data_IF_431094362953
#
_entry.id   IF_431094362953
#
_cell.length_a   1.000
_cell.length_b   1.000
_cell.length_c   1.000
_cell.angle_alpha   90.00
_cell.angle_beta   90.00
_cell.angle_gamma   90.00
#
_symmetry.space_group_name_H-M   'P 1'
#
loop_
_entity.id
_entity.type
_entity.pdbx_description
1 polymer ?
#
# COMPACT_ATOMS: atom_id res chain seq x y z
N UNK A 1 27.10 -72.84 70.02
CA UNK A 1 28.98 -71.94 70.29
C UNK A 1 28.22 -70.62 69.88
N UNK A 2 27.66 -69.79 70.37
CA UNK A 2 28.79 -68.67 70.81
C UNK A 2 29.77 -67.91 70.38
N UNK A 3 30.22 -66.86 70.54
CA UNK A 3 29.25 -65.76 71.46
C UNK A 3 30.47 -64.98 71.27
N UNK A 4 29.92 -63.79 72.06
CA UNK A 4 31.10 -62.27 72.37
C UNK A 4 31.25 -61.04 70.99
N UNK A 5 30.43 -60.10 70.91
CA UNK A 5 31.41 -58.94 72.00
C UNK A 5 32.34 -58.17 70.86
N UNK A 6 32.26 -56.83 70.71
CA UNK A 6 31.79 -56.08 71.84
C UNK A 6 31.78 -54.08 70.86
N UNK A 7 31.05 -53.44 70.54
CA UNK A 7 31.14 -52.28 70.78
C UNK A 7 32.66 -51.50 70.68
N UNK A 8 32.36 -50.24 69.78
CA UNK A 8 33.40 -49.07 69.93
C UNK A 8 33.07 -47.99 68.87
N UNK A 9 32.46 -46.80 69.01
CA UNK A 9 32.56 -45.42 68.59
C UNK A 9 33.29 -45.05 67.17
N UNK A 10 32.56 -44.22 66.13
CA UNK A 10 32.92 -42.94 65.55
C UNK A 10 31.81 -42.59 64.15
N UNK A 11 31.81 -41.38 64.29
CA UNK A 11 30.98 -41.08 63.66
C UNK A 11 31.93 -39.91 62.57
N UNK A 12 31.69 -39.63 61.28
CA UNK A 12 30.98 -38.59 60.70
C UNK A 12 30.26 -38.43 58.84
N UNK A 13 28.96 -37.70 59.40
CA UNK A 13 28.84 -36.69 58.16
C UNK A 13 28.52 -37.55 56.51
N UNK A 14 27.72 -36.62 55.89
CA UNK A 14 26.75 -36.08 55.58
C UNK A 14 26.93 -35.89 53.77
N UNK A 15 25.81 -36.30 53.16
CA UNK A 15 24.99 -35.19 52.17
C UNK A 15 23.50 -36.36 51.81
N UNK A 16 22.63 -35.38 52.00
CA UNK A 16 21.68 -34.29 51.78
C UNK A 16 21.17 -34.38 49.91
N UNK A 17 20.00 -34.70 49.89
CA UNK A 17 19.10 -33.42 49.97
C UNK A 17 17.52 -33.87 49.78
N UNK A 18 16.34 -33.09 50.33
CA UNK A 18 15.26 -32.76 49.75
C UNK A 18 14.28 -33.62 49.42
N UNK A 19 12.71 -33.62 49.67
CA UNK A 19 12.20 -32.68 51.08
C UNK A 19 10.95 -32.69 50.52
N UNK A 20 9.84 -33.11 51.20
CA UNK A 20 8.46 -32.59 51.52
C UNK A 20 7.39 -32.65 49.99
N UNK A 21 5.92 -33.20 50.98
CA UNK A 21 5.22 -33.36 51.77
C UNK A 21 4.04 -32.10 50.69
N UNK A 22 2.46 -32.59 50.67
CA UNK A 22 1.89 -31.85 50.35
C UNK A 22 0.64 -32.13 49.72
N UNK A 23 -0.72 -32.93 49.70
CA UNK A 23 -1.54 -32.38 49.54
C UNK A 23 -2.38 -31.87 48.32
N UNK A 24 -3.29 -32.89 47.67
CA UNK A 24 -4.52 -32.86 46.83
C UNK A 24 -4.64 -31.65 45.77
N UNK A 25 -5.87 -31.86 44.71
CA UNK A 25 -6.66 -31.22 43.62
C UNK A 25 -6.39 -31.29 42.17
N UNK A 26 -7.30 -31.32 41.31
CA UNK A 26 -7.28 -31.44 39.86
C UNK A 26 -6.54 -31.39 38.93
N UNK A 27 -6.48 -32.13 37.63
CA UNK A 27 -6.00 -31.65 36.72
C UNK A 27 -6.77 -32.34 35.51
N UNK A 28 -7.57 -31.27 35.35
CA UNK A 28 -8.10 -31.70 33.68
C UNK A 28 -7.10 -31.88 32.75
N UNK A 29 -7.41 -32.80 31.73
CA UNK A 29 -7.05 -33.16 30.54
C UNK A 29 -7.37 -32.37 29.46
N UNK A 30 -5.84 -31.41 29.27
CA UNK A 30 -6.37 -29.76 28.53
C UNK A 30 -6.10 -30.85 27.15
N UNK A 31 -7.16 -30.79 26.71
CA UNK A 31 -7.54 -30.80 25.00
C UNK A 31 -6.55 -29.61 24.69
N UNK A 32 -5.17 -29.61 24.28
CA UNK A 32 -4.27 -28.68 23.37
C UNK A 32 -5.74 -28.86 21.93
N UNK A 33 -6.65 -28.20 21.68
CA UNK A 33 -7.17 -27.96 20.38
C UNK A 33 -6.09 -26.59 20.49
N UNK A 34 -5.31 -26.54 19.37
CA UNK A 34 -4.36 -25.71 18.64
C UNK A 34 -5.61 -24.99 17.98
N UNK A 35 -6.35 -24.20 17.59
CA UNK A 35 -6.92 -23.71 16.72
C UNK A 35 -5.78 -23.02 15.97
N UNK A 36 -5.71 -24.40 14.57
CA UNK A 36 -4.93 -23.65 14.03
C UNK A 36 -5.91 -22.89 12.93
N UNK A 37 -6.09 -21.43 13.05
CA UNK A 37 -6.70 -20.69 12.30
C UNK A 37 -5.94 -20.84 10.53
N UNK A 38 -6.30 -21.35 9.92
CA UNK A 38 -6.10 -21.55 8.64
C UNK A 38 -6.72 -20.34 7.92
N UNK A 39 -6.05 -19.25 8.16
CA UNK A 39 -5.60 -17.80 7.63
C UNK A 39 -5.35 -17.88 6.66
N UNK A 40 -6.48 -17.98 5.27
CA UNK A 40 -6.03 -17.97 3.98
C UNK A 40 -5.34 -17.03 3.84
N UNK A 41 -4.20 -16.83 3.14
CA UNK A 41 -3.17 -15.16 2.91
C UNK A 41 -3.81 -14.74 1.93
N UNK A 42 -4.14 -13.53 2.05
CA UNK A 42 -5.01 -12.64 1.26
C UNK A 42 -4.80 -12.32 0.05
N UNK A 43 -5.82 -12.57 -0.74
CA UNK A 43 -5.64 -12.57 -2.41
C UNK A 43 -5.25 -11.14 -2.70
N UNK A 44 -4.41 -11.16 -3.22
CA UNK A 44 -4.38 -9.80 -4.46
C UNK A 44 -4.53 -9.85 -6.00
N UNK A 45 -6.03 -9.63 -6.19
CA UNK A 45 -6.47 -9.78 -7.36
C UNK A 45 -7.57 -8.84 -7.68
N UNK A 46 -7.24 -7.97 -9.15
CA UNK A 46 -8.76 -7.20 -9.29
C UNK A 46 -9.57 -7.94 -9.88
N UNK A 47 -10.80 -7.76 -9.33
CA UNK A 47 -11.96 -7.60 -9.46
C UNK A 47 -13.19 -7.01 -9.54
N UNK A 48 -13.84 -6.76 -10.71
CA UNK A 48 -14.47 -5.85 -10.74
C UNK A 48 -15.74 -5.75 -9.09
N UNK A 49 -16.04 -4.53 -8.55
CA UNK A 49 -16.83 -4.21 -8.08
C UNK A 49 -17.69 -3.15 -8.36
N UNK A 50 -19.27 -3.30 -7.85
CA UNK A 50 -20.46 -2.61 -8.38
C UNK A 50 -20.00 -1.28 -7.40
N UNK A 51 -19.24 -1.72 -6.00
CA UNK A 51 -19.37 -1.08 -4.89
C UNK A 51 -17.70 -0.21 -4.93
N UNK A 52 -17.10 -0.49 -5.79
CA UNK A 52 -15.50 0.23 -5.23
C UNK A 52 -15.32 1.07 -4.15
N UNK A 53 -15.78 2.45 -4.47
CA UNK A 53 -16.00 3.40 -3.78
C UNK A 53 -16.16 2.94 -2.03
N UNK A 54 -17.46 2.54 -2.02
CA UNK A 54 -17.71 1.95 -1.06
C UNK A 54 -16.98 0.31 0.37
N UNK A 55 -16.40 0.14 -0.66
CA UNK A 55 -15.21 -1.09 -0.37
C UNK A 55 -14.21 -0.45 -0.18
N UNK A 56 -13.36 0.89 -0.72
CA UNK A 56 -12.41 1.78 -0.11
C UNK A 56 -12.74 2.03 1.21
N UNK A 57 -13.87 2.72 1.16
CA UNK A 57 -14.27 3.30 2.32
C UNK A 57 -14.41 2.47 3.86
N UNK A 58 -14.75 1.14 3.53
CA UNK A 58 -14.92 0.32 4.71
C UNK A 58 -13.42 -0.09 4.99
N UNK A 59 -12.57 -0.43 3.73
CA UNK A 59 -11.48 -0.52 4.15
C UNK A 59 -10.45 0.23 5.01
N UNK A 60 -10.86 1.63 4.83
CA UNK A 60 -10.68 2.64 5.93
C UNK A 60 -10.69 2.89 7.09
N UNK A 61 -11.83 2.12 7.24
CA UNK A 61 -12.50 1.90 8.46
C UNK A 61 -11.86 0.77 9.31
N UNK A 62 -11.80 -0.39 8.72
CA UNK A 62 -11.12 -1.44 9.32
C UNK A 62 -9.35 -1.36 9.18
N UNK A 63 -8.72 -0.20 8.95
CA UNK A 63 -7.45 0.10 8.61
C UNK A 63 -7.38 0.60 10.09
N UNK A 64 -8.27 1.81 10.74
CA UNK A 64 -8.06 2.44 11.40
C UNK A 64 -8.76 1.71 12.59
N UNK A 65 -9.94 0.96 12.59
CA UNK A 65 -9.96 0.10 14.17
C UNK A 65 -8.67 -1.24 14.69
N UNK A 66 -7.83 -1.52 13.13
CA UNK A 66 -6.89 -2.42 13.19
C UNK A 66 -5.34 -1.67 13.51
N UNK A 67 -5.77 -0.53 13.52
CA UNK A 67 -4.24 0.55 13.55
C UNK A 67 -3.23 0.48 12.74
N UNK A 68 -3.36 -0.05 11.56
CA UNK A 68 -2.86 -0.34 10.47
C UNK A 68 -3.01 0.71 8.90
N UNK A 69 -2.00 1.27 8.28
CA UNK A 69 -1.99 2.13 7.22
C UNK A 69 -3.01 1.23 6.03
N UNK A 70 -3.54 2.31 5.26
CA UNK A 70 -4.70 2.04 4.48
C UNK A 70 -3.70 1.65 3.33
N UNK A 71 -4.10 0.82 2.64
CA UNK A 71 -3.05 0.03 1.59
C UNK A 71 -4.45 0.38 -0.04
N UNK A 72 -4.48 1.31 -0.70
CA UNK A 72 -5.52 1.25 -2.38
C UNK A 72 -4.83 1.14 -3.13
N UNK A 73 -5.10 -0.24 -3.74
CA UNK A 73 -4.14 -0.29 -5.10
C UNK A 73 -5.27 -0.68 -6.38
N UNK A 74 -5.18 0.84 -7.22
CA UNK A 74 -6.28 0.88 -8.33
C UNK A 74 -5.02 0.14 -9.50
N UNK A 75 -5.95 -1.11 -10.02
CA UNK A 75 -4.90 -1.55 -10.94
C UNK A 75 -5.92 -2.35 -11.82
N UNK A 76 -5.85 -2.92 -13.10
CA UNK A 76 -6.40 -4.02 -14.08
C UNK A 76 -5.67 -5.32 -13.98
N UNK A 77 -6.52 -6.23 -14.48
CA UNK A 77 -6.44 -7.84 -14.62
C UNK A 77 -5.83 -7.91 -15.73
N UNK A 78 -5.63 -7.58 -16.87
CA UNK A 78 -5.21 -6.53 -18.22
C UNK A 78 -3.84 -6.13 -18.46
N UNK A 79 -3.44 -5.43 -17.16
CA UNK A 79 -1.90 -4.47 -17.01
C UNK A 79 -0.89 -5.57 -16.46
N UNK A 80 -0.41 -5.48 -16.94
CA UNK A 80 1.30 -6.54 -16.87
C UNK A 80 1.98 -6.05 -15.53
N UNK A 81 1.88 -4.37 -15.18
CA UNK A 81 2.53 -4.26 -14.28
C UNK A 81 1.64 -4.21 -13.21
N UNK A 82 0.10 -4.08 -13.36
CA UNK A 82 -0.15 -4.62 -12.59
C UNK A 82 -0.57 -6.19 -11.38
N UNK A 83 -0.85 -7.01 -12.70
CA UNK A 83 -0.74 -8.27 -12.38
C UNK A 83 1.07 -8.70 -11.92
N UNK A 84 1.79 -7.66 -12.22
CA UNK A 84 3.03 -7.93 -11.62
C UNK A 84 3.31 -7.21 -9.90
N UNK A 85 2.82 -6.28 -9.93
CA UNK A 85 2.38 -5.99 -8.25
C UNK A 85 1.95 -6.57 -7.52
N UNK A 86 0.78 -7.31 -8.03
CA UNK A 86 0.06 -8.68 -7.16
C UNK A 86 0.65 -9.71 -7.28
N UNK A 87 1.44 -10.34 -8.08
CA UNK A 87 2.50 -11.04 -7.82
C UNK A 87 3.24 -11.02 -6.84
N UNK A 88 4.26 -9.77 -6.45
CA UNK A 88 5.33 -9.38 -5.80
C UNK A 88 4.43 -9.22 -4.34
N UNK A 89 3.30 -8.34 -4.38
CA UNK A 89 2.56 -8.68 -3.13
C UNK A 89 2.51 -10.40 -2.16
N UNK A 90 2.13 -11.03 -3.45
CA UNK A 90 2.41 -12.94 -2.92
C UNK A 90 3.25 -13.72 -2.35
N UNK A 91 4.71 -12.82 -2.26
CA UNK A 91 6.20 -13.55 -1.93
C UNK A 91 6.08 -13.69 -0.18
N UNK A 92 6.91 -14.58 -0.31
CA UNK A 92 7.00 -14.82 1.34
C UNK A 92 7.59 -13.64 2.14
N UNK A 93 8.46 -12.42 1.16
CA UNK A 93 9.03 -11.45 1.54
C UNK A 93 7.94 -10.09 2.05
N UNK A 94 7.12 -10.33 1.32
CA UNK A 94 6.15 -9.20 1.25
C UNK A 94 4.90 -9.40 2.12
N UNK A 95 4.65 -10.86 2.36
CA UNK A 95 3.14 -11.59 3.28
C UNK A 95 3.34 -10.94 4.95
N UNK A 96 4.76 -10.71 5.53
CA UNK A 96 4.61 -10.23 6.54
C UNK A 96 4.67 -8.45 7.18
N UNK A 97 5.21 -7.71 5.99
CA UNK A 97 4.92 -6.24 5.56
C UNK A 97 3.72 -5.65 5.66
N UNK A 98 2.97 -7.02 4.85
CA UNK A 98 1.57 -5.53 4.55
C UNK A 98 0.32 -6.94 5.15
N UNK A 99 0.44 -7.89 6.03
CA UNK A 99 -0.52 -8.47 6.49
C UNK A 99 -0.13 -7.98 8.23
N UNK A 100 0.79 -7.35 8.58
CA UNK A 100 0.93 -6.86 9.83
C UNK A 100 0.88 -4.90 9.61
N UNK A 101 1.09 -4.56 8.38
CA UNK A 101 0.76 -3.24 8.88
C UNK A 101 0.22 -2.39 7.25
N UNK A 102 -0.56 -3.02 7.18
CA UNK A 102 -1.60 -2.93 6.10
C UNK A 102 -2.98 -3.70 5.86
N UNK A 103 -3.95 -3.01 5.96
CA UNK A 103 -5.07 -2.97 5.51
C UNK A 103 -5.40 -2.64 4.12
N UNK A 104 -5.22 -4.28 3.17
CA UNK A 104 -4.76 -3.78 1.69
C UNK A 104 -6.57 -3.88 0.81
N UNK A 105 -6.45 -2.94 -0.50
CA UNK A 105 -7.34 -3.21 -0.85
C UNK A 105 -6.95 -3.10 -2.61
N UNK A 106 -7.45 -3.79 -3.07
CA UNK A 106 -6.93 -3.98 -4.46
C UNK A 106 -8.79 -3.78 -5.03
N UNK A 107 -8.43 -2.64 -6.41
CA UNK A 107 -9.39 -1.78 -6.78
C UNK A 107 -9.43 -2.35 -8.51
N UNK A 108 -10.40 -2.85 -9.44
CA UNK A 108 -10.63 -2.95 -10.25
C UNK A 108 -10.49 -1.54 -10.78
N UNK A 109 -10.03 -1.07 -12.28
CA UNK A 109 -10.61 0.22 -12.62
C UNK A 109 -11.00 -0.33 -14.65
N UNK A 110 -11.23 -1.79 -14.73
CA UNK A 110 -12.17 -1.77 -15.89
C UNK A 110 -11.07 -1.30 -16.83
N UNK A 111 -11.70 -1.08 -18.22
CA UNK A 111 -10.87 -0.51 -19.28
C UNK A 111 -10.85 1.00 -19.14
N UNK A 112 -9.80 1.17 -18.05
CA UNK A 112 -9.89 3.01 -17.90
C UNK A 112 -10.99 3.86 -17.41
N UNK A 113 -12.09 3.30 -16.83
CA UNK A 113 -13.05 3.84 -15.88
C UNK A 113 -13.34 5.28 -15.42
N UNK A 114 -14.09 5.84 -14.82
CA UNK A 114 -13.64 6.95 -13.80
C UNK A 114 -13.76 5.61 -12.86
N UNK A 115 -12.75 6.23 -11.68
CA UNK A 115 -12.40 6.28 -10.22
C UNK A 115 -11.81 7.07 -9.73
N UNK A 116 -12.31 8.37 -10.11
CA UNK A 116 -11.46 9.59 -9.84
C UNK A 116 -11.88 9.79 -8.22
N UNK A 117 -13.39 9.94 -7.99
CA UNK A 117 -13.66 9.63 -6.54
C UNK A 117 -13.13 9.26 -5.55
N UNK A 118 -12.21 7.69 -5.68
CA UNK A 118 -11.47 6.84 -5.10
C UNK A 118 -10.31 7.75 -4.62
N UNK A 119 -9.64 8.27 -5.54
CA UNK A 119 -8.21 8.94 -5.57
C UNK A 119 -8.24 10.82 -4.68
N UNK A 120 -9.86 10.73 -4.81
CA UNK A 120 -9.91 12.55 -4.68
C UNK A 120 -10.48 12.71 -3.07
N UNK A 121 -11.05 11.34 -2.76
CA UNK A 121 -10.76 11.07 -1.07
C UNK A 121 -9.63 11.46 -0.57
N UNK A 122 -8.48 10.80 -1.07
CA UNK A 122 -7.26 10.91 -0.44
C UNK A 122 -6.62 12.08 -1.02
N UNK A 123 -7.37 13.19 -1.55
CA UNK A 123 -6.58 14.13 -2.06
C UNK A 123 -5.32 14.29 -3.23
N UNK A 124 -6.29 13.35 -4.29
CA UNK A 124 -4.67 12.86 -5.35
C UNK A 124 -6.25 12.91 -6.39
N UNK A 125 -5.96 13.68 -7.80
CA UNK A 125 -7.06 14.24 -8.61
C UNK A 125 -7.03 12.90 -9.70
N UNK A 126 -6.50 11.73 -9.91
CA UNK A 126 -6.53 11.09 -10.66
C UNK A 126 -5.53 9.84 -10.44
N UNK A 127 -6.41 8.65 -11.16
CA UNK A 127 -4.82 7.89 -11.26
C UNK A 127 -4.40 7.86 -12.81
N UNK A 128 -2.80 7.79 -12.95
CA UNK A 128 -2.20 8.29 -13.42
C UNK A 128 -1.42 6.97 -14.47
N UNK A 129 -1.30 5.65 -14.07
CA UNK A 129 -1.00 4.46 -14.15
C UNK A 129 -1.87 3.51 -13.37
N UNK A 130 -1.65 2.14 -14.51
CA UNK A 130 -2.27 0.82 -13.67
C UNK A 130 -0.94 0.38 -13.47
N UNK A 131 -0.17 -0.25 -12.07
CA UNK A 131 -1.12 -0.14 -10.98
C UNK A 131 -1.02 1.56 -10.36
N UNK A 132 -1.81 2.58 -9.38
CA UNK A 132 -1.81 3.62 -9.07
C UNK A 132 -1.54 2.91 -7.60
N UNK A 133 -0.56 2.92 -6.57
CA UNK A 133 -0.58 2.58 -4.97
C UNK A 133 -0.46 4.01 -4.31
N UNK A 134 -1.42 3.70 -3.29
CA UNK A 134 -1.87 4.98 -2.73
C UNK A 134 -1.62 4.06 -0.84
N UNK A 135 -0.78 4.89 -0.29
CA UNK A 135 -0.24 4.30 1.13
C UNK A 135 -1.22 5.83 1.84
N UNK A 136 -1.92 5.42 2.71
CA UNK A 136 -3.23 6.20 3.32
C UNK A 136 -2.82 6.36 4.69
N UNK A 137 -2.83 7.27 5.30
CA UNK A 137 -3.06 7.02 7.20
C UNK A 137 -4.52 7.17 7.48
N UNK A 138 -5.24 6.35 8.08
CA UNK A 138 -6.56 5.88 7.90
C UNK A 138 -7.73 7.46 8.70
N UNK A 139 -6.65 7.64 9.92
CA UNK A 139 -7.33 8.68 10.38
C UNK A 139 -7.64 9.96 10.14
N UNK A 140 -6.18 11.00 9.38
CA UNK A 140 -6.53 12.04 8.32
C UNK A 140 -6.70 11.40 7.38
N UNK A 141 -7.04 10.74 6.41
CA UNK A 141 -7.35 10.45 5.15
C UNK A 141 -5.61 10.88 4.09
N UNK A 142 -5.01 11.50 5.32
CA UNK A 142 -3.54 12.02 4.53
C UNK A 142 -2.72 10.81 3.41
N UNK A 143 -2.50 10.97 2.24
CA UNK A 143 -1.72 10.30 1.07
C UNK A 143 0.01 10.39 2.03
N UNK A 144 0.06 9.71 2.24
CA UNK A 144 1.65 9.69 2.81
C UNK A 144 2.91 9.29 1.68
N UNK A 145 2.57 8.65 0.06
CA UNK A 145 3.38 8.16 -0.56
C UNK A 145 3.02 9.26 -1.55
N UNK A 146 2.75 10.18 -1.61
CA UNK A 146 2.19 11.69 -2.40
C UNK A 146 3.54 11.65 -3.44
N UNK A 147 4.86 11.85 -2.84
CA UNK A 147 5.79 12.39 -3.44
C UNK A 147 7.08 11.32 -4.24
N UNK A 148 6.24 9.97 -4.20
CA UNK A 148 7.12 8.89 -4.68
C UNK A 148 5.97 7.69 -5.90
N UNK A 149 4.71 8.11 -5.65
CA UNK A 149 3.87 7.05 -6.21
C UNK A 149 4.12 6.68 -7.77
N UNK A 150 4.68 8.15 -8.48
CA UNK A 150 5.10 7.25 -10.52
C UNK A 150 5.88 6.38 -10.32
N UNK A 151 6.99 5.99 -9.29
CA UNK A 151 7.78 4.58 -9.43
C UNK A 151 6.46 3.49 -10.10
N UNK A 152 5.19 3.04 -9.25
CA UNK A 152 4.74 2.18 -9.33
C UNK A 152 3.99 1.86 -10.80
N UNK A 153 3.92 2.97 -11.88
CA UNK A 153 3.94 2.80 -13.50
C UNK A 153 4.65 1.68 -14.08
N UNK A 154 5.50 1.71 -13.66
CA UNK A 154 6.59 0.29 -13.98
C UNK A 154 6.55 -0.70 -12.81
N UNK A 155 5.71 -1.07 -11.80
CA UNK A 155 5.74 -2.17 -10.79
C UNK A 155 6.33 -3.66 -11.17
N UNK A 156 6.03 -4.16 -12.44
CA UNK A 156 6.39 -5.30 -12.75
C UNK A 156 7.97 -5.35 -13.03
N UNK A 157 8.64 -4.42 -13.54
CA UNK A 157 9.80 -3.94 -13.56
C UNK A 157 11.01 -3.30 -12.16
N UNK A 158 10.19 -3.56 -11.27
CA UNK A 158 11.00 -2.59 -9.77
C UNK A 158 11.02 -4.05 -9.22
N UNK A 159 12.71 -4.38 -8.56
CA UNK A 159 13.25 -5.11 -7.91
C UNK A 159 12.73 -5.93 -6.31
N UNK A 160 12.19 -6.81 -6.20
CA UNK A 160 11.63 -7.15 -4.62
C UNK A 160 12.15 -6.66 -3.75
N UNK A 161 13.13 -6.57 -3.56
CA UNK A 161 14.04 -5.49 -2.54
C UNK A 161 13.92 -4.16 -2.23
N UNK A 162 13.50 -3.61 -3.40
CA UNK A 162 12.54 -2.19 -3.54
C UNK A 162 11.45 -1.88 -3.29
N UNK A 163 10.33 -3.01 -3.74
CA UNK A 163 9.35 -2.99 -2.71
C UNK A 163 9.71 -3.31 -1.33
N UNK A 164 10.11 -4.40 -0.83
CA UNK A 164 10.53 -4.69 0.99
C UNK A 164 10.85 -3.23 1.50
N UNK A 165 11.95 -2.62 0.90
CA UNK A 165 12.14 -1.39 1.21
C UNK A 165 11.43 -0.25 1.34
N UNK A 166 10.68 -0.18 0.71
CA UNK A 166 9.44 0.85 0.40
C UNK A 166 7.99 0.82 1.14
N UNK A 167 7.94 -0.07 1.24
CA UNK A 167 6.35 -0.77 2.20
C UNK A 167 7.17 -0.61 3.96
N UNK A 168 7.89 -1.19 3.96
CA UNK A 168 8.85 -1.05 5.45
C UNK A 168 9.01 -0.22 5.57
N UNK A 169 10.01 1.28 4.76
CA UNK A 169 9.52 2.52 5.47
C UNK A 169 8.70 3.31 5.65
N UNK A 170 7.58 2.91 5.00
CA UNK A 170 6.85 3.54 5.59
C UNK A 170 5.49 3.04 6.14
N UNK A 171 5.43 1.66 6.47
CA UNK A 171 4.99 1.00 7.91
C UNK A 171 5.61 1.30 8.94
N UNK A 172 6.89 1.89 9.16
CA UNK A 172 7.56 2.22 10.44
C UNK A 172 7.70 3.96 10.54
N UNK A 173 7.01 4.77 10.11
CA UNK A 173 6.54 6.28 10.05
C UNK A 173 6.75 6.63 11.70
N UNK A 174 7.08 7.13 12.20
CA UNK A 174 6.49 7.42 13.64
C UNK A 174 5.32 8.39 13.26
N UNK A 175 4.04 8.82 13.79
CA UNK A 175 3.53 9.70 13.61
C UNK A 175 3.95 10.99 13.59
N UNK A 176 5.17 11.54 14.11
CA UNK A 176 6.39 12.69 14.02
C UNK A 176 6.45 12.64 13.18
N UNK A 177 6.89 12.01 12.15
CA UNK A 177 7.37 11.51 10.69
C UNK A 177 6.27 11.45 9.60
N UNK A 178 5.10 11.11 9.74
CA UNK A 178 4.13 11.54 9.15
C UNK A 178 3.22 13.23 9.38
N UNK A 179 3.22 13.70 10.15
CA UNK A 179 3.19 14.82 10.45
C UNK A 179 3.45 15.73 9.08
N UNK A 180 4.00 16.40 8.08
CA UNK A 180 4.76 16.77 7.52
C UNK A 180 3.21 16.23 6.12
N UNK A 181 3.00 15.44 5.86
CA UNK A 181 2.21 14.41 4.99
C UNK A 181 0.85 14.40 5.52
N UNK A 182 0.69 14.51 6.49
CA UNK A 182 -0.95 14.99 6.98
C UNK A 182 -1.13 16.30 7.07
N UNK A 183 -0.33 17.54 7.27
CA UNK A 183 -0.30 18.80 6.85
C UNK A 183 -0.06 18.99 5.52
N UNK A 184 0.28 18.37 4.15
CA UNK A 184 0.34 18.41 2.88
C UNK A 184 -0.75 19.68 2.53
N UNK A 185 -1.14 20.14 2.11
CA UNK A 185 -1.77 21.20 1.41
C UNK A 185 -1.72 21.37 -0.01
N UNK A 186 -2.36 21.16 -1.13
CA UNK A 186 -1.94 22.10 -2.56
C UNK A 186 -2.26 23.57 -2.28
N UNK A 187 -1.31 24.37 -3.46
CA UNK A 187 -1.64 26.03 -3.22
C UNK A 187 -3.33 25.78 -3.77
N UNK A 188 -4.34 26.31 -4.33
CA UNK A 188 -5.20 26.30 -4.82
C UNK A 188 -5.23 26.54 -5.93
N UNK A 189 -4.43 27.17 -6.67
CA UNK A 189 -4.10 27.32 -8.38
C UNK A 189 -3.30 25.99 -9.05
N UNK A 190 -2.66 25.58 -8.22
CA UNK A 190 -2.17 23.76 -8.48
C UNK A 190 -3.50 23.25 -8.25
N UNK A 191 -4.31 23.17 -7.32
CA UNK A 191 -5.41 22.45 -6.99
C UNK A 191 -6.12 22.55 -7.91
N UNK A 192 -6.85 23.47 -8.58
CA UNK A 192 -7.08 23.52 -9.91
C UNK A 192 -7.16 23.32 -11.31
N UNK A 193 -5.94 23.69 -11.13
CA UNK A 193 -4.76 22.73 -12.46
C UNK A 193 -5.13 21.41 -12.38
N UNK A 194 -4.60 21.12 -11.08
CA UNK A 194 -4.59 19.13 -11.54
C UNK A 194 -6.07 18.45 -11.77
N UNK A 195 -7.26 19.37 -10.87
CA UNK A 195 -8.06 19.24 -11.72
C UNK A 195 -8.72 18.88 -12.82
N UNK A 196 -8.64 20.17 -13.44
CA UNK A 196 -8.33 20.40 -14.68
C UNK A 196 -7.86 19.73 -15.65
N UNK A 197 -6.59 19.49 -15.31
CA UNK A 197 -5.67 17.70 -16.09
C UNK A 197 -5.88 16.53 -15.62
N UNK A 198 -6.91 16.28 -15.28
CA UNK A 198 -7.13 14.94 -14.47
C UNK A 198 -8.41 15.00 -15.61
N UNK A 199 -9.39 15.76 -15.41
CA UNK A 199 -10.66 15.85 -16.16
C UNK A 199 -10.34 15.73 -17.81
N UNK A 200 -9.58 16.29 -18.01
CA UNK A 200 -9.06 16.35 -19.67
C UNK A 200 -8.65 14.67 -19.48
N UNK A 201 -7.65 14.21 -18.73
CA UNK A 201 -7.02 12.50 -18.84
C UNK A 201 -7.75 11.80 -18.71
N UNK A 202 -8.85 11.95 -17.88
CA UNK A 202 -10.57 10.88 -17.93
C UNK A 202 -11.04 11.09 -19.49
N UNK A 203 -11.28 12.29 -20.19
CA UNK A 203 -11.77 11.92 -21.54
C UNK A 203 -11.43 11.28 -22.32
N UNK A 204 -9.46 11.58 -22.50
CA UNK A 204 -8.60 10.33 -22.89
C UNK A 204 -9.20 9.10 -22.74
N UNK A 205 -9.11 8.63 -21.63
CA UNK A 205 -9.10 7.50 -21.32
C UNK A 205 -10.93 6.68 -21.49
N UNK A 206 -11.63 7.36 -21.74
CA UNK A 206 -12.99 7.58 -22.47
C UNK A 206 -13.05 6.86 -23.71
N UNK A 207 -12.59 7.68 -24.24
CA UNK A 207 -11.72 7.47 -26.00
C UNK A 207 -11.02 5.97 -26.01
N UNK A 208 -9.96 5.73 -24.98
CA UNK A 208 -9.12 4.56 -25.41
C UNK A 208 -9.80 3.61 -24.80
N UNK A 209 -10.72 3.33 -23.90
CA UNK A 209 -11.21 2.59 -23.16
C UNK A 209 -12.09 1.41 -24.28
N UNK A 210 -13.08 1.48 -25.24
CA UNK A 210 -13.49 0.75 -25.88
C UNK A 210 -12.00 0.43 -27.22
N UNK A 211 -11.31 1.50 -27.45
CA UNK A 211 -10.25 0.80 -28.66
C UNK A 211 -9.52 -0.34 -28.24
N UNK A 212 -9.01 0.00 -26.32
CA UNK A 212 -8.29 -0.91 -25.40
C UNK A 212 -8.96 -2.59 -25.40
N UNK A 213 -10.21 -1.92 -25.16
CA UNK A 213 -11.36 -3.46 -25.29
C UNK A 213 -10.89 -4.26 -26.69
N UNK A 214 -11.16 -4.08 -27.86
CA UNK A 214 -10.34 -4.26 -29.32
C UNK A 214 -9.08 -4.78 -29.29
N UNK A 215 -8.30 -4.47 -28.26
CA UNK A 215 -6.87 -4.51 -28.34
C UNK A 215 -6.70 -6.11 -27.43
N UNK A 216 -7.19 -5.78 -26.34
CA UNK A 216 -7.37 -7.42 -25.96
C UNK A 216 -8.11 -8.24 -26.50
N UNK A 217 -8.82 -8.00 -26.90
CA UNK A 217 -9.47 -9.23 -27.90
C UNK A 217 -8.46 -9.99 -29.00
N UNK A 218 -7.52 -9.25 -29.40
CA UNK A 218 -6.50 -9.76 -30.49
C UNK A 218 -7.12 -8.59 -31.52
N UNK A 219 -7.24 -7.40 -31.72
CA UNK A 219 -8.20 -6.93 -33.16
C UNK A 219 -7.65 -5.03 -32.71
N UNK A 220 -6.18 -5.09 -32.55
CA UNK A 220 -6.04 -3.61 -32.11
C UNK A 220 -6.79 -2.49 -33.25
N UNK A 221 -7.32 -1.62 -33.02
CA UNK A 221 -8.24 -0.68 -34.00
C UNK A 221 -6.46 0.02 -34.66
N UNK A 222 -7.07 0.64 -36.10
CA UNK A 222 -5.82 1.51 -36.70
C UNK A 222 -5.22 2.55 -35.57
N UNK A 223 -4.30 3.38 -35.88
CA UNK A 223 -3.88 4.41 -35.05
C UNK A 223 -3.52 3.84 -33.47
N UNK A 224 -4.81 2.94 -32.67
CA UNK A 224 -4.45 2.46 -31.14
C UNK A 224 -3.20 3.07 -30.03
N UNK A 225 -2.18 2.42 -31.08
CA UNK A 225 -0.84 2.41 -30.57
C UNK A 225 -0.66 3.85 -29.90
N UNK A 226 -0.78 4.67 -31.48
CA UNK A 226 -0.63 6.01 -31.30
C UNK A 226 -1.16 7.35 -30.30
N UNK A 227 -2.17 6.77 -30.61
CA UNK A 227 -2.74 7.35 -28.95
C UNK A 227 -2.89 6.88 -27.37
N UNK A 228 -2.47 5.81 -27.45
CA UNK A 228 -1.89 4.99 -26.53
C UNK A 228 -0.38 5.70 -26.05
N UNK A 229 0.54 5.99 -27.22
CA UNK A 229 1.29 6.41 -26.45
C UNK A 229 1.29 8.16 -26.28
N UNK A 230 0.64 8.75 -26.98
CA UNK A 230 0.51 10.31 -26.89
C UNK A 230 0.00 10.41 -25.32
N UNK A 231 -1.35 9.73 -24.91
CA UNK A 231 -2.14 9.78 -23.35
C UNK A 231 -0.92 9.16 -22.34
N UNK A 232 -0.09 8.46 -22.60
CA UNK A 232 0.79 7.91 -22.09
C UNK A 232 2.30 8.68 -21.57
N UNK A 233 2.28 9.59 -22.33
CA UNK A 233 3.39 10.33 -22.40
C UNK A 233 2.41 11.61 -21.39
N UNK A 234 1.66 12.29 -22.14
CA UNK A 234 0.93 13.56 -21.14
C UNK A 234 0.29 13.11 -19.75
N UNK A 235 -0.24 11.57 -19.59
CA UNK A 235 -0.25 11.35 -17.70
C UNK A 235 0.92 10.95 -17.16
N UNK A 236 2.22 10.46 -17.71
CA UNK A 236 3.71 10.46 -16.87
C UNK A 236 4.16 11.48 -16.54
N UNK A 237 4.17 12.50 -17.65
CA UNK A 237 4.99 13.64 -17.05
C UNK A 237 4.05 14.65 -16.01
N UNK A 238 2.56 14.62 -16.59
CA UNK A 238 1.97 15.49 -15.69
C UNK A 238 1.88 15.22 -14.09
N UNK A 239 2.03 13.50 -13.96
CA UNK A 239 2.48 13.15 -12.58
C UNK A 239 3.71 13.04 -12.15
N UNK A 240 5.10 13.16 -12.93
CA UNK A 240 6.49 13.43 -12.58
C UNK A 240 6.29 15.01 -11.63
N UNK A 241 5.70 15.91 -12.65
CA UNK A 241 5.46 17.21 -12.07
C UNK A 241 4.81 17.51 -10.99
N UNK A 242 3.49 16.94 -10.51
CA UNK A 242 3.01 16.95 -9.23
C UNK A 242 3.95 16.50 -8.79
N UNK A 243 4.10 14.92 -8.75
CA UNK A 243 5.33 13.83 -7.26
C UNK A 243 6.69 15.16 -7.25
N UNK A 244 6.98 15.58 -8.15
CA UNK A 244 8.32 16.75 -8.01
C UNK A 244 7.67 17.64 -6.80
N UNK A 245 6.60 18.41 -7.27
CA UNK A 245 6.33 19.79 -6.70
C UNK A 245 5.98 19.09 -4.87
N UNK A 246 5.41 18.17 -5.33
CA UNK A 246 5.10 17.50 -3.68
C UNK A 246 6.19 16.98 -2.51
N UNK A 247 7.30 16.70 -3.46
CA UNK A 247 8.85 16.26 -2.77
C UNK A 247 9.34 17.47 -2.33
N UNK A 248 9.26 18.71 -3.33
CA UNK A 248 9.77 20.36 -3.07
C UNK A 248 9.35 20.84 -1.65
N UNK A 249 7.52 20.50 -1.41
CA UNK A 249 7.30 21.37 -0.55
C UNK A 249 6.98 20.53 0.78
N UNK A 250 7.32 19.08 0.86
CA UNK A 250 7.54 18.21 1.87
C UNK A 250 8.95 18.53 2.45
N UNK A 251 10.19 18.66 1.52
CA UNK A 251 11.29 19.27 2.10
C UNK A 251 11.34 20.47 2.69
N UNK A 252 10.93 21.37 2.27
CA UNK A 252 10.73 22.65 2.57
C UNK A 252 9.80 23.08 4.32
N UNK A 253 9.24 22.17 4.31
CA UNK A 253 8.21 21.73 5.47
C UNK A 253 9.00 21.12 6.62
N UNK A 254 10.11 20.51 6.66
CA UNK A 254 10.88 19.89 7.36
C UNK A 254 12.25 20.52 7.87
N UNK A 255 12.65 21.46 6.86
CA UNK A 255 13.95 22.69 7.52
C UNK A 255 13.12 24.26 7.99
N UNK A 256 11.78 24.02 8.01
CA UNK A 256 11.24 25.31 8.65
C UNK A 256 11.63 26.42 8.21
N UNK A 257 11.85 26.66 6.18
CA UNK A 257 11.93 27.07 5.78
C UNK A 257 11.14 28.17 5.03
N UNK A 258 10.07 28.91 5.28
CA UNK A 258 9.27 29.72 4.56
C UNK A 258 9.83 30.94 3.90
N UNK A 259 10.77 29.94 3.04
CA UNK A 259 11.22 31.00 2.00
C UNK A 259 9.55 31.68 0.82
N UNK A 260 9.97 32.78 0.59
CA UNK A 260 8.73 33.48 -0.12
C UNK A 260 8.92 32.13 -1.20
N UNK A 261 6.97 31.60 -0.82
CA UNK A 261 6.97 30.76 -1.94
C UNK A 261 6.42 31.46 -3.48
N UNK A 262 7.38 30.83 -4.42
CA UNK A 262 7.28 31.60 -5.54
C UNK A 262 6.51 30.19 -6.25
N UNK A 263 5.36 30.89 -6.49
CA UNK A 263 3.88 30.26 -7.17
C UNK A 263 4.73 29.01 -8.33
N UNK A 264 4.36 27.97 -8.11
CA UNK A 264 4.68 26.87 -8.88
C UNK A 264 4.35 26.85 -10.42
N UNK A 265 5.87 26.47 -11.69
CA UNK A 265 5.57 26.72 -12.79
C UNK A 265 4.76 26.11 -13.29
N UNK A 266 3.67 26.02 -13.65
CA UNK A 266 2.32 25.12 -13.86
C UNK A 266 2.65 25.33 -15.49
N UNK A 267 2.69 23.90 -16.42
CA UNK A 267 3.61 23.53 -17.60
C UNK A 267 2.29 23.83 -18.37
N UNK A 268 2.24 24.59 -19.43
CA UNK A 268 0.98 23.92 -20.54
C UNK A 268 1.44 23.05 -21.68
N UNK A 269 0.62 22.09 -21.27
CA UNK A 269 0.43 20.75 -22.18
C UNK A 269 -0.21 21.46 -23.46
N UNK A 270 0.04 21.17 -24.62
CA UNK A 270 -0.11 20.84 -25.97
C UNK A 270 -1.54 19.95 -26.28
N UNK A 271 -2.40 20.57 -27.10
CA UNK A 271 -3.59 19.91 -27.19
C UNK A 271 -3.29 18.27 -27.34
N UNK A 272 -4.37 17.41 -27.36
CA UNK A 272 -3.66 15.80 -27.91
C UNK A 272 -4.01 16.38 -29.37
N UNK A 273 -3.77 15.22 -30.22
CA UNK A 273 -3.77 14.81 -31.93
C UNK A 273 -5.06 15.27 -31.96
N UNK A 274 -6.41 14.56 -31.21
CA UNK A 274 -7.86 14.58 -31.72
C UNK A 274 -8.69 16.10 -30.83
N UNK A 275 -7.94 16.57 -30.34
CA UNK A 275 -8.29 17.86 -29.78
C UNK A 275 -8.06 18.85 -30.89
N UNK A 276 -7.08 19.44 -31.56
CA UNK A 276 -6.55 19.91 -32.55
C UNK A 276 -7.76 19.97 -33.98
N UNK A 277 -8.77 19.24 -34.07
CA UNK A 277 -9.49 18.69 -35.19
C UNK A 277 -10.85 19.60 -35.17
#
# INVERSE_FOLDING_TARGET
MDLHKNVHHQPPLLKRQFAKLITAVFASIALLTACMSTEQPPQYTYEASATAYDDVVNAQKSALENGKLLLVVLGAQWCHDSTGLAKRFQTQEMQPILTSHYETIFVDVGLLEDRRAITQRFDYPTYYATPTVMIVDPASSALLNRASMAIWGRADSIALADYVDYFSKFAQLSDKQKLPMMNWQADPQVAAYDTQHAARLQKAYDLLGPLLQKDIAGEPPEGFYDLWKEVRGYRSDLQETMVKRAETQLEQNDNGKADAQVAPALRHYHPFSWESK
#
